data_IF_400019703379
#
_entry.id   IF_400019703379
#
_cell.length_a   1.000
_cell.length_b   1.000
_cell.length_c   1.000
_cell.angle_alpha   90.00
_cell.angle_beta   90.00
_cell.angle_gamma   90.00
#
_symmetry.space_group_name_H-M   'P 1'
#
loop_
_entity.id
_entity.type
_entity.pdbx_description
1 polymer ?
#
# COMPACT_ATOMS: atom_id res chain seq x y z
N UNK A 1 -11.74 -3.31 -28.95
CA UNK A 1 -10.10 -2.91 -29.24
C UNK A 1 -10.20 -1.77 -28.68
N UNK A 2 -9.69 -1.50 -27.52
CA UNK A 2 -9.08 -0.31 -27.15
C UNK A 2 -8.03 0.24 -27.90
N UNK A 3 -8.31 1.74 -27.50
CA UNK A 3 -7.36 2.88 -28.01
C UNK A 3 -5.85 2.37 -27.37
N UNK A 4 -4.81 2.02 -28.05
CA UNK A 4 -3.22 2.29 -27.41
C UNK A 4 -3.59 3.40 -26.61
N UNK A 5 -3.75 4.51 -26.44
CA UNK A 5 -3.69 5.53 -25.73
C UNK A 5 -3.91 5.48 -24.43
N UNK A 6 -5.80 4.67 -24.75
CA UNK A 6 -6.38 4.21 -23.18
C UNK A 6 -5.63 3.12 -22.46
N UNK A 7 -4.86 2.32 -23.19
CA UNK A 7 -4.55 1.25 -22.48
C UNK A 7 -3.33 1.54 -21.75
N UNK A 8 -2.55 2.94 -22.42
CA UNK A 8 -0.93 3.70 -21.85
C UNK A 8 -1.53 4.32 -20.24
N UNK A 9 -3.29 4.95 -20.55
CA UNK A 9 -3.15 6.12 -19.35
C UNK A 9 -3.72 4.58 -18.27
N UNK A 10 -4.28 3.70 -18.64
CA UNK A 10 -4.97 2.50 -18.06
C UNK A 10 -3.62 1.55 -17.10
N UNK A 11 -2.11 1.82 -17.52
CA UNK A 11 -1.31 1.31 -17.15
C UNK A 11 -0.26 2.20 -16.16
N UNK A 12 -0.24 3.44 -16.49
CA UNK A 12 0.00 4.52 -15.73
C UNK A 12 -0.92 4.65 -14.36
N UNK A 13 -2.03 4.32 -14.72
CA UNK A 13 -2.77 4.66 -13.30
C UNK A 13 -2.78 3.68 -12.65
N UNK A 14 -2.42 2.63 -12.46
CA UNK A 14 -2.41 1.32 -12.57
C UNK A 14 -1.18 0.95 -11.87
N UNK A 15 0.32 1.43 -12.38
CA UNK A 15 1.20 1.80 -11.00
C UNK A 15 1.40 2.64 -10.30
N UNK A 16 0.81 3.92 -10.98
CA UNK A 16 0.63 4.65 -9.94
C UNK A 16 -0.19 4.77 -8.84
N UNK A 17 -1.15 3.75 -8.59
CA UNK A 17 -2.05 3.54 -7.21
C UNK A 17 -1.20 2.55 -6.57
N UNK A 18 -0.70 1.72 -7.42
CA UNK A 18 0.52 0.81 -6.71
C UNK A 18 1.74 0.99 -5.82
N UNK A 19 2.10 2.67 -6.43
CA UNK A 19 2.99 3.01 -5.69
C UNK A 19 2.67 4.10 -4.89
N UNK A 20 1.19 4.70 -4.79
CA UNK A 20 0.65 5.42 -3.91
C UNK A 20 0.89 4.44 -2.23
N UNK A 21 0.20 3.15 -2.91
CA UNK A 21 0.05 2.16 -1.49
C UNK A 21 0.95 2.60 -0.85
N UNK A 22 2.45 2.01 -1.67
CA UNK A 22 3.69 1.68 -0.71
C UNK A 22 4.13 3.08 -0.22
N UNK A 23 3.79 4.37 -1.07
CA UNK A 23 4.78 5.62 -0.33
C UNK A 23 3.51 6.12 0.79
N UNK A 24 2.63 6.00 1.20
CA UNK A 24 1.42 6.12 1.85
C UNK A 24 1.69 5.88 3.15
N UNK A 25 2.27 4.34 2.93
CA UNK A 25 2.10 2.85 3.95
C UNK A 25 4.10 3.13 4.29
N UNK A 26 5.13 3.78 3.53
CA UNK A 26 6.20 3.91 4.01
C UNK A 26 6.18 5.49 5.13
N UNK A 27 5.23 6.46 4.74
CA UNK A 27 5.20 7.50 5.26
C UNK A 27 4.72 7.35 7.12
N UNK A 28 3.82 6.44 7.17
CA UNK A 28 3.21 5.75 8.31
C UNK A 28 4.25 4.73 9.08
N UNK A 29 5.26 3.91 8.40
CA UNK A 29 6.14 3.56 9.16
C UNK A 29 7.39 4.55 9.60
N UNK A 30 7.42 5.53 8.79
CA UNK A 30 8.79 6.77 9.03
C UNK A 30 7.96 6.85 10.90
N UNK A 31 6.34 7.38 11.02
CA UNK A 31 6.33 7.90 12.28
C UNK A 31 6.34 7.17 13.18
N UNK A 32 6.93 5.69 13.18
CA UNK A 32 7.58 4.97 14.30
C UNK A 32 8.92 5.22 14.82
N UNK A 33 9.22 5.88 13.95
CA UNK A 33 11.13 6.37 14.14
C UNK A 33 11.42 7.40 15.82
N UNK A 34 12.09 6.26 16.87
CA UNK A 34 11.51 6.49 17.51
C UNK A 34 10.80 6.59 18.67
N UNK A 35 9.99 6.01 18.13
CA UNK A 35 8.33 5.70 18.95
C UNK A 35 8.03 4.14 18.97
N UNK A 36 8.65 3.37 18.92
CA UNK A 36 8.69 2.07 18.90
C UNK A 36 8.74 1.50 20.46
N UNK A 37 7.91 0.39 20.50
CA UNK A 37 7.91 0.28 22.14
C UNK A 37 9.31 -0.71 21.99
N UNK A 38 10.84 -0.88 21.34
CA UNK A 38 11.84 -1.33 21.81
C UNK A 38 12.75 -0.98 20.67
N UNK A 39 14.11 -1.22 20.51
CA UNK A 39 14.34 -0.60 19.56
C UNK A 39 15.10 -1.51 18.55
N UNK A 40 14.72 -2.54 18.41
CA UNK A 40 14.69 -3.82 17.49
C UNK A 40 13.50 -3.45 16.51
N UNK A 41 12.32 -3.19 17.26
CA UNK A 41 10.60 -2.78 16.46
C UNK A 41 11.10 -1.21 15.92
N UNK A 42 11.77 -0.30 16.07
CA UNK A 42 12.25 0.79 15.61
C UNK A 42 13.13 0.53 14.83
N UNK A 43 14.22 -0.34 14.55
CA UNK A 43 15.07 -0.63 13.54
C UNK A 43 14.25 -1.32 12.21
N UNK A 44 13.30 -2.32 12.80
CA UNK A 44 12.56 -3.10 11.67
C UNK A 44 11.20 -2.62 11.38
N UNK A 45 10.71 -1.31 11.88
CA UNK A 45 9.50 -0.52 10.71
C UNK A 45 10.09 -0.07 10.41
N UNK A 46 11.87 1.13 10.62
CA UNK A 46 12.49 1.55 9.38
C UNK A 46 13.02 0.84 8.34
N UNK A 47 13.28 -0.16 8.44
CA UNK A 47 13.36 -1.48 7.47
C UNK A 47 12.33 -1.57 6.20
N UNK A 48 11.35 -2.08 6.73
CA UNK A 48 9.53 -2.39 6.52
C UNK A 48 9.50 -0.43 5.43
N UNK A 49 9.63 0.42 6.13
CA UNK A 49 9.41 1.78 5.54
C UNK A 49 10.32 1.71 4.28
N UNK A 50 11.67 1.40 4.55
CA UNK A 50 12.35 1.46 3.42
C UNK A 50 12.45 1.25 1.76
N UNK A 51 11.93 -0.53 2.30
CA UNK A 51 11.50 -1.36 1.38
C UNK A 51 10.42 -0.92 0.81
N UNK A 52 9.00 -0.38 1.42
CA UNK A 52 8.08 0.76 0.73
C UNK A 52 8.17 1.82 -0.48
N UNK A 53 9.60 2.23 0.61
CA UNK A 53 9.68 3.50 -0.18
C UNK A 53 10.44 3.40 -1.83
N UNK A 54 11.16 1.91 -2.02
CA UNK A 54 11.99 1.10 -2.94
C UNK A 54 10.91 1.04 -3.93
N UNK A 55 10.26 0.58 -3.38
CA UNK A 55 8.68 -0.05 -4.37
C UNK A 55 7.91 1.26 -4.66
N UNK A 56 7.50 2.23 -4.63
CA UNK A 56 7.14 3.19 -4.47
C UNK A 56 8.22 4.10 -5.30
N UNK A 57 9.03 4.22 -5.24
CA UNK A 57 9.89 5.13 -6.52
C UNK A 57 9.95 4.45 -7.31
N UNK A 58 10.39 2.93 -7.66
CA UNK A 58 10.07 2.20 -8.89
C UNK A 58 9.01 2.56 -9.38
N UNK A 59 7.80 2.36 -8.73
CA UNK A 59 5.97 2.30 -9.62
C UNK A 59 6.12 3.42 -10.03
N UNK A 60 6.27 4.86 -8.93
CA UNK A 60 5.90 5.83 -9.32
C UNK A 60 6.75 6.88 -10.51
N UNK A 61 8.07 5.99 -10.71
CA UNK A 61 8.65 6.58 -11.80
C UNK A 61 8.54 5.72 -13.15
N UNK A 62 8.01 4.76 -13.25
CA UNK A 62 7.22 3.77 -14.18
C UNK A 62 6.16 4.48 -14.52
N UNK A 63 5.28 5.05 -13.46
CA UNK A 63 3.97 5.53 -13.97
C UNK A 63 4.35 6.95 -14.83
N UNK A 64 5.53 7.63 -14.27
CA UNK A 64 5.61 8.97 -15.32
C UNK A 64 6.31 8.64 -16.19
N UNK A 65 7.14 7.98 -16.54
CA UNK A 65 7.35 7.80 -17.84
C UNK A 65 6.28 7.10 -18.58
N UNK A 66 5.39 6.18 -18.20
CA UNK A 66 4.31 6.01 -19.31
C UNK A 66 3.33 7.00 -19.32
N UNK A 67 3.18 8.13 -18.49
CA UNK A 67 2.38 9.14 -18.80
C UNK A 67 2.49 9.61 -19.44
N UNK A 68 4.30 10.41 -19.67
CA UNK A 68 4.75 11.08 -20.47
C UNK A 68 5.07 10.65 -22.39
N UNK A 69 4.68 9.11 -22.45
CA UNK A 69 4.73 8.96 -23.61
C UNK A 69 2.72 9.43 -24.31
N UNK A 70 2.12 9.27 -23.41
CA UNK A 70 0.76 9.66 -23.66
C UNK A 70 1.06 10.96 -24.23
N UNK A 71 1.17 11.88 -22.93
CA UNK A 71 0.61 13.70 -23.72
C UNK A 71 1.81 14.35 -24.62
N UNK A 72 2.26 13.35 -25.68
CA UNK A 72 3.17 14.08 -26.71
C UNK A 72 3.86 15.44 -25.99
N UNK A 73 4.09 15.66 -24.88
CA UNK A 73 4.62 16.89 -24.21
C UNK A 73 6.31 17.27 -24.97
N UNK A 74 6.41 18.04 -25.53
CA UNK A 74 7.23 19.09 -26.26
C UNK A 74 8.76 18.30 -25.90
N UNK A 75 9.14 18.22 -24.69
CA UNK A 75 10.50 17.32 -24.26
C UNK A 75 10.51 16.01 -23.77
N UNK A 76 9.36 15.23 -24.08
CA UNK A 76 9.20 13.53 -23.77
C UNK A 76 9.17 13.57 -22.51
N UNK A 77 9.20 14.26 -21.73
CA UNK A 77 9.61 14.09 -19.79
C UNK A 77 8.45 14.03 -19.13
N UNK A 78 7.71 12.59 -19.02
CA UNK A 78 6.76 12.89 -17.92
C UNK A 78 7.55 13.68 -16.33
N UNK A 79 5.73 13.03 -15.27
CA UNK A 79 6.20 14.12 -14.14
C UNK A 79 7.31 12.53 -13.33
N UNK A 80 8.14 13.50 -12.41
CA UNK A 80 8.96 12.46 -11.91
C UNK A 80 8.66 11.32 -10.96
N UNK A 81 9.20 10.77 -10.27
CA UNK A 81 8.24 10.36 -8.53
C UNK A 81 8.67 11.34 -7.63
N UNK A 82 9.08 11.89 -7.47
CA UNK A 82 9.09 13.23 -6.87
C UNK A 82 8.27 14.19 -7.22
N UNK A 83 7.96 14.96 -8.34
CA UNK A 83 6.76 15.23 -8.57
C UNK A 83 5.45 14.70 -8.27
N UNK A 84 5.23 13.03 -8.28
CA UNK A 84 4.14 12.33 -8.07
C UNK A 84 4.01 12.06 -6.69
N UNK A 85 4.96 11.89 -5.68
CA UNK A 85 4.65 11.87 -4.54
C UNK A 85 4.48 13.21 -3.82
N UNK A 86 5.64 14.62 -3.99
CA UNK A 86 5.06 15.52 -2.86
C UNK A 86 4.34 16.99 -3.91
N UNK A 87 4.07 17.16 -5.54
CA UNK A 87 3.40 17.85 -5.72
C UNK A 87 1.96 17.78 -6.00
N UNK A 88 1.37 16.57 -5.76
CA UNK A 88 -0.09 16.37 -6.05
C UNK A 88 -1.13 16.63 -5.00
N UNK A 89 -2.04 17.39 -4.98
CA UNK A 89 -3.31 17.42 -4.15
C UNK A 89 -3.79 15.98 -3.58
N UNK A 90 -4.09 16.04 -2.38
CA UNK A 90 -5.11 15.29 -1.95
C UNK A 90 -5.92 13.97 -2.55
N UNK A 91 -6.87 14.76 -3.46
CA UNK A 91 -7.65 13.97 -4.36
C UNK A 91 -7.22 13.73 -5.54
N UNK A 92 -5.65 13.53 -5.32
CA UNK A 92 -4.48 13.17 -7.21
C UNK A 92 -3.84 11.34 -6.25
N UNK A 93 -4.02 11.83 -5.22
CA UNK A 93 -3.67 10.23 -4.63
C UNK A 93 -4.92 9.18 -4.65
N UNK A 94 -4.13 7.81 -5.32
CA UNK A 94 -5.32 6.35 -5.58
C UNK A 94 -4.63 5.24 -4.88
N UNK A 95 -4.03 5.47 -3.29
CA UNK A 95 -3.80 4.60 -2.57
C UNK A 95 -5.06 4.04 -2.03
N UNK A 96 -5.27 2.96 -1.17
CA UNK A 96 -6.06 2.32 -0.52
C UNK A 96 -6.39 2.99 0.38
N UNK A 97 -7.74 3.29 1.41
CA UNK A 97 -7.69 4.13 2.21
C UNK A 97 -7.27 3.42 3.99
N UNK A 98 -7.09 1.88 3.79
CA UNK A 98 -6.57 1.18 5.10
C UNK A 98 -4.71 1.65 5.01
N UNK A 99 -4.29 2.06 4.34
CA UNK A 99 -2.34 2.36 4.34
C UNK A 99 -2.44 3.34 4.63
N UNK A 100 -3.49 4.37 5.34
CA UNK A 100 -3.28 6.28 5.55
C UNK A 100 -3.76 6.49 6.87
N UNK A 101 -4.64 5.05 7.45
CA UNK A 101 -5.07 4.84 8.60
C UNK A 101 -3.87 5.74 9.39
N UNK A 102 -4.30 6.19 10.93
CA UNK A 102 -3.25 6.86 11.88
C UNK A 102 -2.38 5.57 12.53
N UNK A 103 -1.51 5.86 12.99
CA UNK A 103 -0.63 4.41 13.67
C UNK A 103 -1.42 3.82 14.54
N UNK A 104 -2.09 5.11 15.31
CA UNK A 104 -2.45 4.37 16.95
C UNK A 104 -1.85 3.63 17.81
N UNK A 105 -1.78 2.68 18.35
CA UNK A 105 -1.02 1.71 19.41
C UNK A 105 -0.30 0.95 18.51
N UNK A 106 1.00 -0.06 18.65
CA UNK A 106 1.31 -0.97 18.09
C UNK A 106 0.83 -1.72 17.48
N UNK A 107 -0.43 -2.19 18.34
CA UNK A 107 -0.81 -3.55 18.06
C UNK A 107 -2.08 -2.99 16.50
N UNK A 108 -2.22 -1.63 16.65
CA UNK A 108 -3.13 -1.25 15.64
C UNK A 108 -2.60 -0.90 14.27
N UNK A 109 -0.87 -0.71 14.42
CA UNK A 109 0.01 -0.91 13.47
C UNK A 109 0.17 -2.44 12.57
N UNK A 110 0.58 -3.01 13.92
CA UNK A 110 0.74 -4.66 13.01
C UNK A 110 -0.55 -5.03 12.83
N UNK A 111 -1.90 -5.02 13.11
CA UNK A 111 -2.95 -5.53 12.44
C UNK A 111 -3.03 -4.43 11.08
N UNK A 112 -3.06 -3.60 10.75
CA UNK A 112 -2.72 -3.09 9.28
C UNK A 112 -1.74 -3.89 8.52
N UNK A 113 -0.73 -3.79 9.23
CA UNK A 113 0.44 -4.12 8.45
C UNK A 113 -0.04 -5.39 7.71
N UNK A 114 -0.09 -6.70 8.93
CA UNK A 114 -0.73 -8.19 8.58
C UNK A 114 -1.75 -7.89 7.36
N UNK A 115 -2.70 -7.27 7.58
CA UNK A 115 -4.29 -6.92 6.27
C UNK A 115 -3.39 -6.77 5.39
N UNK A 116 -2.27 -5.69 5.42
CA UNK A 116 -2.05 -5.14 3.37
C UNK A 116 -0.74 -5.92 3.36
N UNK A 117 0.06 -6.45 4.25
CA UNK A 117 1.39 -6.96 3.59
C UNK A 117 0.98 -9.02 2.91
N UNK A 118 -0.25 -9.43 3.62
CA UNK A 118 -0.82 -10.24 3.30
C UNK A 118 -1.40 -10.15 1.79
N UNK A 119 -2.48 -9.03 1.83
CA UNK A 119 -2.73 -8.79 0.22
C UNK A 119 -1.75 -8.35 -0.71
N UNK A 120 -0.74 -7.34 -0.26
CA UNK A 120 0.20 -7.32 -1.07
C UNK A 120 1.05 -8.21 -1.83
N UNK A 121 1.27 -9.12 -0.60
CA UNK A 121 2.34 -10.21 -1.41
C UNK A 121 1.68 -11.39 -2.31
N UNK A 122 0.29 -11.15 -2.12
CA UNK A 122 -0.22 -12.05 -3.22
C UNK A 122 -0.47 -10.97 -4.07
N UNK A 123 -0.86 -10.32 -4.34
CA UNK A 123 -0.61 -8.99 -5.06
C UNK A 123 0.45 -9.40 -6.22
N UNK A 124 1.89 -9.55 -5.48
CA UNK A 124 2.88 -9.69 -6.11
C UNK A 124 3.85 -10.70 -6.69
N UNK A 125 3.18 -11.71 -5.65
CA UNK A 125 3.55 -12.96 -6.66
C UNK A 125 2.44 -13.48 -7.35
N UNK A 126 1.12 -12.77 -7.77
CA UNK A 126 0.91 -12.85 -9.42
C UNK A 126 1.58 -11.72 -10.02
N UNK A 127 1.82 -10.67 -9.90
CA UNK A 127 2.74 -9.25 -10.62
C UNK A 127 3.78 -9.80 -11.14
N UNK A 128 4.43 -10.64 -10.82
CA UNK A 128 5.62 -10.78 -11.24
C UNK A 128 5.81 -11.83 -12.53
N UNK A 129 4.55 -12.17 -12.58
CA UNK A 129 4.24 -13.00 -14.05
C UNK A 129 3.52 -12.14 -15.06
N UNK A 130 3.18 -10.76 -14.56
CA UNK A 130 2.70 -9.68 -15.48
C UNK A 130 3.15 -9.86 -16.87
N UNK A 131 2.58 -9.81 -18.11
CA UNK A 131 2.65 -9.25 -19.38
C UNK A 131 3.77 -7.92 -19.73
N UNK A 132 3.51 -7.02 -18.85
CA UNK A 132 4.37 -5.74 -18.65
C UNK A 132 5.85 -6.37 -18.15
N UNK A 133 7.22 -5.88 -18.41
CA UNK A 133 8.06 -6.01 -18.49
C UNK A 133 9.08 -5.55 -17.13
N UNK A 134 8.06 -4.27 -16.47
CA UNK A 134 8.50 -3.83 -15.96
C UNK A 134 7.94 -3.79 -14.66
N UNK A 135 6.79 -3.97 -14.35
CA UNK A 135 6.20 -4.55 -13.53
C UNK A 135 6.18 -5.77 -13.08
N UNK A 136 6.69 -6.66 -13.95
CA UNK A 136 7.09 -8.58 -13.46
C UNK A 136 8.35 -7.97 -12.89
N UNK A 137 8.83 -7.38 -13.47
CA UNK A 137 10.47 -6.83 -12.33
C UNK A 137 10.97 -6.49 -11.49
N UNK A 138 9.86 -5.07 -11.22
CA UNK A 138 9.71 -4.59 -9.78
C UNK A 138 8.94 -5.81 -9.03
N UNK A 139 8.13 -6.41 -9.10
CA UNK A 139 6.86 -7.26 -8.44
C UNK A 139 7.69 -8.12 -7.95
N UNK A 140 8.84 -9.26 -8.67
CA UNK A 140 9.68 -10.21 -8.36
C UNK A 140 10.61 -9.71 -7.43
N UNK A 141 10.98 -8.53 -7.60
CA UNK A 141 12.17 -7.49 -6.26
C UNK A 141 11.57 -8.09 -4.76
N UNK A 142 10.08 -7.45 -5.22
CA UNK A 142 9.74 -6.73 -3.98
C UNK A 142 9.10 -7.99 -2.98
N UNK A 143 8.56 -9.36 -3.64
CA UNK A 143 8.09 -10.24 -3.26
C UNK A 143 8.52 -10.86 -1.74
N UNK A 144 10.01 -10.72 -2.06
CA UNK A 144 11.01 -11.23 -0.82
C UNK A 144 10.71 -9.87 0.54
N UNK A 145 10.39 -8.99 0.33
CA UNK A 145 10.76 -7.88 1.24
C UNK A 145 9.05 -8.12 1.79
N UNK A 146 8.26 -8.11 0.93
CA UNK A 146 6.32 -8.41 1.58
C UNK A 146 6.59 -9.33 1.84
N UNK A 147 7.62 -10.74 1.49
CA UNK A 147 6.62 -12.05 2.37
C UNK A 147 7.74 -11.74 3.91
N UNK A 148 8.63 -10.95 3.92
CA UNK A 148 9.31 -10.58 5.39
C UNK A 148 8.17 -9.59 6.19
N UNK A 149 7.93 -8.70 5.48
CA UNK A 149 6.68 -7.52 6.56
C UNK A 149 5.67 -8.50 6.81
N UNK A 150 4.95 -9.95 6.23
CA UNK A 150 3.93 -10.38 6.72
C UNK A 150 4.45 -10.82 7.59
N UNK A 151 5.19 -11.69 7.62
CA UNK A 151 6.03 -12.34 8.47
C UNK A 151 6.08 -11.85 9.71
N UNK A 152 6.80 -10.58 9.51
CA UNK A 152 7.13 -9.78 10.62
C UNK A 152 5.62 -9.32 11.19
N UNK A 153 5.05 -8.59 10.85
CA UNK A 153 3.49 -8.52 11.20
C UNK A 153 2.70 -9.86 11.76
N UNK A 154 2.75 -11.19 11.45
CA UNK A 154 2.25 -12.02 11.59
C UNK A 154 2.60 -12.51 13.03
N UNK A 155 4.20 -12.83 13.43
CA UNK A 155 4.69 -12.42 14.47
C UNK A 155 4.20 -12.10 15.86
N UNK A 156 4.36 -10.61 15.17
CA UNK A 156 3.84 -9.65 16.43
C UNK A 156 2.19 -10.21 16.74
N UNK A 157 1.43 -10.11 15.70
CA UNK A 157 0.02 -10.48 15.53
C UNK A 157 -0.30 -11.69 16.95
N UNK A 158 0.72 -12.62 16.27
CA UNK A 158 0.34 -13.70 17.52
C UNK A 158 1.45 -13.69 18.66
N UNK A 159 1.74 -12.93 19.19
CA UNK A 159 2.50 -12.53 20.37
C UNK A 159 1.30 -11.77 21.08
N UNK A 160 0.74 -10.88 20.31
CA UNK A 160 -0.16 -10.02 21.37
C UNK A 160 -1.34 -10.55 21.02
N UNK A 161 -1.64 -11.22 20.52
CA UNK A 161 -2.85 -12.04 20.30
C UNK A 161 -3.02 -12.57 22.13
N UNK A 162 -1.80 -13.91 21.97
CA UNK A 162 -1.91 -15.41 23.25
C UNK A 162 -0.84 -14.52 24.06
N UNK A 163 -0.45 -13.06 24.55
CA UNK A 163 0.25 -12.48 25.51
C UNK A 163 -0.60 -12.40 26.86
N UNK A 164 -0.46 -11.34 27.44
CA UNK A 164 -1.44 -10.80 28.69
C UNK A 164 -2.80 -10.27 27.46
N UNK A 165 -3.57 -9.81 28.61
CA UNK A 165 -4.90 -9.61 28.47
C UNK A 165 -5.04 -8.37 28.13
N UNK A 166 -4.27 -7.51 28.96
CA UNK A 166 -4.27 -6.04 28.07
C UNK A 166 -3.78 -6.09 26.67
N UNK A 167 -2.51 -6.69 26.00
CA UNK A 167 -2.16 -7.05 24.62
C UNK A 167 -3.53 -7.51 23.79
N UNK A 168 -3.98 -8.63 23.98
CA UNK A 168 -4.82 -9.04 23.35
C UNK A 168 -6.28 -8.06 23.42
N UNK A 169 -6.37 -7.37 23.83
CA UNK A 169 -7.57 -6.33 23.73
C UNK A 169 -7.12 -5.36 23.02
N UNK A 170 -5.87 -5.02 22.98
CA UNK A 170 -5.15 -4.09 22.43
C UNK A 170 -5.40 -4.34 20.89
N UNK A 171 -4.78 -5.34 20.23
CA UNK A 171 -4.67 -6.34 19.44
C UNK A 171 -5.84 -6.75 18.41
N UNK A 172 -7.01 -6.76 19.44
CA UNK A 172 -8.79 -7.02 18.93
C UNK A 172 -9.22 -5.25 18.32
N UNK A 173 -8.83 -5.05 19.26
CA UNK A 173 -9.19 -3.49 19.25
C UNK A 173 -8.60 -2.74 17.64
N UNK A 174 -7.31 -3.05 17.81
CA UNK A 174 -6.42 -2.36 16.33
C UNK A 174 -7.08 -3.37 15.28
N UNK A 175 -7.18 -4.86 15.22
CA UNK A 175 -8.64 -5.44 14.21
C UNK A 175 -9.53 -5.12 13.65
N UNK A 176 -10.58 -4.50 14.77
CA UNK A 176 -11.37 -4.09 14.94
C UNK A 176 -11.41 -2.65 14.05
N UNK A 177 -10.45 -1.96 13.93
CA UNK A 177 -10.16 -0.59 13.38
C UNK A 177 -9.99 -0.33 12.32
N UNK A 178 -8.71 -1.73 11.93
CA UNK A 178 -8.23 -2.02 10.48
C UNK A 178 -9.56 -2.57 9.63
N UNK A 179 -10.33 -3.38 9.97
CA UNK A 179 -11.16 -4.31 9.26
C UNK A 179 -12.06 -3.78 8.15
N UNK A 180 -12.94 -2.59 8.82
CA UNK A 180 -14.08 -1.55 7.84
C UNK A 180 -13.13 -1.27 6.61
N UNK A 181 -11.85 -1.49 6.52
CA UNK A 181 -11.23 -0.90 5.14
C UNK A 181 -10.55 -1.80 4.22
N UNK A 182 -10.80 -3.25 4.48
CA UNK A 182 -10.64 -4.17 3.94
C UNK A 182 -10.66 -4.95 2.87
N UNK A 183 -12.21 -4.70 2.49
CA UNK A 183 -13.29 -4.74 1.14
C UNK A 183 -12.28 -4.16 0.33
N UNK A 184 -12.10 -2.69 0.46
CA UNK A 184 -11.61 -1.94 -0.51
C UNK A 184 -10.18 -2.32 -1.41
N UNK A 185 -9.21 -3.66 -0.61
CA UNK A 185 -8.26 -4.04 -1.54
C UNK A 185 -8.50 -4.98 -2.60
N UNK A 186 -9.91 -5.54 -2.61
CA UNK A 186 -10.30 -6.65 -3.46
C UNK A 186 -11.33 -5.97 -4.46
N UNK A 187 -11.51 -4.61 -4.63
CA UNK A 187 -12.20 -3.61 -5.17
C UNK A 187 -11.11 -3.53 -6.74
N UNK A 188 -11.88 -4.03 -7.77
CA UNK A 188 -11.03 -4.47 -9.09
C UNK A 188 -11.22 -3.06 -10.25
N UNK A 189 -12.86 -2.36 -9.72
CA UNK A 189 -13.70 -1.62 -10.35
C UNK A 189 -12.59 -0.20 -11.07
N UNK A 190 -11.40 -0.26 -10.55
CA UNK A 190 -10.41 1.02 -11.02
C UNK A 190 -9.28 0.69 -12.15
N UNK A 191 -9.09 -0.68 -11.84
CA UNK A 191 -8.27 -1.24 -13.01
C UNK A 191 -8.56 -1.35 -14.17
N UNK A 192 -8.37 -0.92 -15.32
CA UNK A 192 -8.62 -0.76 -16.74
C UNK A 192 -8.66 -2.25 -17.16
N UNK A 193 -10.55 -2.77 -17.54
CA UNK A 193 -10.61 -4.04 -17.81
C UNK A 193 -9.53 -4.76 -19.01
N UNK A 194 -9.07 -3.98 -19.84
CA UNK A 194 -8.11 -4.36 -20.72
C UNK A 194 -6.80 -5.10 -20.06
N UNK A 195 -6.44 -4.36 -19.24
CA UNK A 195 -5.17 -4.89 -18.69
C UNK A 195 -5.34 -6.45 -18.02
N UNK A 196 -6.34 -6.93 -17.27
CA UNK A 196 -6.44 -7.65 -16.60
C UNK A 196 -6.44 -9.09 -17.63
N UNK A 197 -7.15 -8.30 -19.36
CA UNK A 197 -7.29 -9.25 -19.78
C UNK A 197 -6.29 -9.66 -20.47
N UNK A 198 -5.54 -8.52 -20.63
CA UNK A 198 -4.05 -9.31 -21.68
C UNK A 198 -3.13 -9.68 -20.34
N UNK A 199 -3.18 -9.87 -19.53
CA UNK A 199 -2.39 -10.32 -17.81
C UNK A 199 -1.51 -9.14 -17.70
N UNK A 200 -1.64 -7.95 -17.96
CA UNK A 200 -0.71 -6.98 -17.38
C UNK A 200 -1.33 -6.21 -16.05
N UNK A 201 -2.26 -6.43 -15.29
CA UNK A 201 -2.71 -6.03 -14.04
C UNK A 201 -3.37 -7.24 -13.17
N UNK A 202 -3.26 -7.59 -12.31
CA UNK A 202 -3.77 -8.78 -11.48
C UNK A 202 -5.30 -8.49 -11.35
N UNK A 203 -6.14 -9.11 -11.63
CA UNK A 203 -7.53 -9.41 -10.70
C UNK A 203 -7.52 -9.76 -8.92
N UNK A 204 -7.62 -8.66 -8.72
CA UNK A 204 -7.33 -8.67 -7.43
C UNK A 204 -8.52 -9.18 -6.13
N UNK A 205 -9.57 -9.47 -7.35
CA UNK A 205 -10.55 -10.17 -6.46
C UNK A 205 -10.25 -12.01 -6.38
N UNK A 206 -9.57 -12.39 -6.85
CA UNK A 206 -9.06 -13.77 -7.07
C UNK A 206 -8.15 -13.72 -5.43
N UNK A 207 -7.89 -12.42 -5.23
CA UNK A 207 -6.71 -12.43 -3.82
C UNK A 207 -7.52 -13.08 -2.57
N UNK A 208 -8.41 -12.60 -2.48
CA UNK A 208 -9.60 -12.50 -1.52
C UNK A 208 -9.83 -13.71 -0.59
N UNK A 209 -10.27 -14.62 -1.09
CA UNK A 209 -10.24 -16.63 -0.82
C UNK A 209 -8.52 -16.46 0.12
N UNK A 210 -7.36 -16.34 -0.44
CA UNK A 210 -6.57 -16.74 0.14
C UNK A 210 -6.17 -15.97 1.12
N UNK A 211 -6.08 -14.28 1.06
CA UNK A 211 -6.22 -13.79 1.70
C UNK A 211 -6.72 -14.16 3.28
N UNK A 212 -8.08 -14.27 3.29
CA UNK A 212 -9.15 -14.75 4.43
C UNK A 212 -8.51 -15.64 5.04
N UNK A 213 -8.35 -16.79 4.25
CA UNK A 213 -7.80 -18.07 5.27
C UNK A 213 -6.18 -17.83 5.73
N UNK A 214 -5.70 -17.06 5.04
CA UNK A 214 -4.12 -16.91 5.71
C UNK A 214 -4.82 -16.22 7.15
N UNK A 215 -5.15 -15.23 6.81
CA UNK A 215 -6.02 -14.27 8.22
C UNK A 215 -6.36 -15.04 9.20
N UNK A 216 -7.77 -15.96 9.06
CA UNK A 216 -8.30 -16.59 9.56
C UNK A 216 -7.74 -17.67 10.42
N UNK A 217 -6.44 -18.46 9.66
CA UNK A 217 -5.48 -19.21 10.44
C UNK A 217 -4.28 -18.14 11.19
N UNK A 218 -3.83 -17.02 11.21
CA UNK A 218 -3.30 -16.24 11.99
C UNK A 218 -4.22 -15.69 13.24
N UNK A 219 -5.50 -15.68 13.10
CA UNK A 219 -6.49 -15.13 14.32
C UNK A 219 -6.59 -16.39 15.14
N UNK A 220 -6.90 -17.49 14.56
CA UNK A 220 -7.01 -18.64 15.43
C UNK A 220 -6.05 -18.74 16.37
N UNK A 221 -4.92 -18.95 15.68
CA UNK A 221 -4.05 -18.94 16.28
C UNK A 221 -3.13 -18.27 17.33
N UNK A 222 -3.58 -16.81 17.03
CA UNK A 222 -3.78 -15.84 18.11
C UNK A 222 -4.52 -15.43 19.02
N UNK A 223 -5.70 -16.37 19.19
CA UNK A 223 -6.49 -17.11 19.96
C UNK A 223 -7.80 -15.48 19.94
N UNK A 224 -7.32 -14.96 18.60
CA UNK A 224 -8.69 -13.67 18.21
C UNK A 224 -9.59 -13.66 17.45
N UNK A 225 -10.41 -13.00 17.81
CA UNK A 225 -11.51 -13.78 16.70
C UNK A 225 -12.18 -12.41 14.99
N UNK A 226 -12.07 -12.98 14.37
CA UNK A 226 -12.50 -11.86 13.24
C UNK A 226 -13.58 -11.14 13.25
N UNK A 227 -12.80 -9.72 13.00
CA UNK A 227 -14.39 -8.56 13.79
C UNK A 227 -15.77 -8.54 12.89
N UNK A 228 -16.77 -8.78 13.60
CA UNK A 228 -17.94 -8.18 13.14
C UNK A 228 -18.51 -6.71 13.31
N UNK A 229 -17.76 -6.24 11.94
CA UNK A 229 -18.03 -4.84 11.91
C UNK A 229 -18.46 -4.42 9.87
N UNK A 230 -18.91 -3.78 9.81
CA UNK A 230 -19.28 -3.29 8.46
C UNK A 230 -18.51 -2.84 8.42
N UNK A 231 -17.71 -3.20 6.51
CA UNK A 231 -17.37 -2.72 5.76
C UNK A 231 -17.51 -1.74 5.61
N UNK A 232 -16.61 -0.63 5.25
CA UNK A 232 -16.88 0.66 4.31
C UNK A 232 -16.41 1.14 3.07
N UNK A 233 -17.01 1.56 2.31
CA UNK A 233 -16.91 1.33 0.70
C UNK A 233 -16.47 1.64 -0.06
N UNK A 234 -15.11 2.26 0.33
CA UNK A 234 -13.93 2.61 0.19
C UNK A 234 -13.85 4.27 -0.58
N UNK A 235 -12.73 4.35 -1.55
CA UNK A 235 -12.55 5.39 -2.77
C UNK A 235 -11.44 5.85 -2.59
N UNK A 236 -10.67 5.31 -1.70
CA UNK A 236 -9.34 5.67 -1.54
C UNK A 236 -8.59 5.52 -3.45
N UNK A 237 -9.05 4.54 -4.15
CA UNK A 237 -9.12 4.59 -5.23
C UNK A 237 -9.19 5.58 -6.39
N UNK A 238 -10.66 6.38 -5.92
CA UNK A 238 -10.98 7.81 -6.24
C UNK A 238 -10.49 8.81 -6.12
N UNK A 239 -9.54 9.02 -5.19
CA UNK A 239 -9.22 10.31 -4.48
C UNK A 239 -10.23 10.67 -3.20
N UNK A 240 -10.49 9.79 -2.85
CA UNK A 240 -11.88 9.76 -1.62
C UNK A 240 -10.93 9.50 -0.54
N UNK A 241 -10.35 10.13 0.41
CA UNK A 241 -10.13 9.72 1.57
C UNK A 241 -10.17 10.21 2.75
N UNK A 242 -9.57 9.24 3.86
CA UNK A 242 -10.02 9.68 5.04
C UNK A 242 -9.44 11.32 5.58
N UNK A 243 -10.00 11.36 6.84
CA UNK A 243 -9.17 12.77 7.29
C UNK A 243 -7.67 12.56 7.59
N UNK A 244 -7.29 11.74 7.52
CA UNK A 244 -5.60 11.14 8.02
C UNK A 244 -4.88 11.67 7.15
N UNK A 245 -5.30 11.58 5.57
CA UNK A 245 -4.44 11.69 4.60
C UNK A 245 -4.28 13.11 4.12
N UNK A 246 -5.46 14.28 4.60
CA UNK A 246 -4.69 15.58 4.76
C UNK A 246 -3.61 16.14 5.48
N UNK A 247 -3.36 15.61 7.09
CA UNK A 247 -2.54 15.13 8.09
C UNK A 247 -1.16 14.75 7.32
N UNK A 248 -0.99 13.63 6.86
CA UNK A 248 -0.08 12.92 6.34
C UNK A 248 0.91 13.70 4.85
N UNK A 249 0.04 14.25 4.16
CA UNK A 249 0.49 14.99 2.87
C UNK A 249 0.78 16.28 3.35
N UNK A 250 0.32 16.64 4.61
CA UNK A 250 1.11 18.07 4.95
C UNK A 250 2.22 17.80 5.64
N UNK A 251 2.96 16.78 6.50
CA UNK A 251 3.94 16.58 6.80
C UNK A 251 5.01 16.40 5.89
N UNK A 252 4.86 15.18 5.19
CA UNK A 252 5.28 14.32 4.27
C UNK A 252 5.74 15.11 2.99
N UNK A 253 5.03 16.37 2.41
CA UNK A 253 5.31 17.37 1.26
C UNK A 253 5.79 18.47 1.42
N UNK A 254 6.11 19.19 2.76
CA UNK A 254 6.31 20.07 3.65
C UNK A 254 7.48 20.86 3.17
N UNK A 255 8.64 20.10 3.29
CA UNK A 255 10.05 20.55 2.68
C UNK A 255 10.13 20.69 1.85
N UNK A 256 9.29 19.80 0.64
CA UNK A 256 9.84 20.12 -1.00
C UNK A 256 9.16 21.27 -0.97
N UNK A 257 7.82 21.22 -1.24
CA UNK A 257 6.76 22.54 -1.53
C UNK A 257 7.34 23.93 -0.95
N UNK A 258 7.99 24.08 0.25
CA UNK A 258 8.61 24.92 0.88
C UNK A 258 9.97 25.48 0.43
N UNK A 259 10.63 24.55 -0.03
CA UNK A 259 11.75 24.98 -1.08
C UNK A 259 11.87 24.45 -2.58
N UNK A 260 11.13 24.67 -3.01
CA UNK A 260 11.19 24.85 -4.87
C UNK A 260 12.90 24.47 -5.35
N UNK A 261 13.22 23.70 -6.23
CA UNK A 261 14.19 23.18 -6.54
C UNK A 261 15.60 23.05 -5.71
N UNK A 262 15.54 23.06 -4.11
CA UNK A 262 16.20 22.43 -3.18
C UNK A 262 16.80 21.04 -3.72
N UNK A 263 17.80 20.43 -3.50
CA UNK A 263 18.81 19.29 -4.15
C UNK A 263 19.31 18.96 -2.17
N UNK A 264 18.75 17.77 -1.78
CA UNK A 264 18.97 17.23 -0.61
C UNK A 264 19.67 16.09 -0.75
#
# INVERSE_FOLDING_TARGET
>A
MTSPDADSAGLAAYALALGDDALVLAQRCGEWITNAPQLEEDVALANIGLDLLGQARTLLTYAGEVDGQIDGQIDGKGRTEDDLAYLRDERSFTNVQLVELVNGDFAATMARLLAFSTYQLALYEELQHSADPTLAAIAGKAVKEVAYHRDHATSWVLRLGDGTELSHERMQAGLARAWPYVGELFDASWVAPGLIEQGVAVDVRALETGWRAYLDDVLAEATLEVPDVAQRPGGGRRGIHTEAMGYLLAEMQHIHRSHPGARW
#
